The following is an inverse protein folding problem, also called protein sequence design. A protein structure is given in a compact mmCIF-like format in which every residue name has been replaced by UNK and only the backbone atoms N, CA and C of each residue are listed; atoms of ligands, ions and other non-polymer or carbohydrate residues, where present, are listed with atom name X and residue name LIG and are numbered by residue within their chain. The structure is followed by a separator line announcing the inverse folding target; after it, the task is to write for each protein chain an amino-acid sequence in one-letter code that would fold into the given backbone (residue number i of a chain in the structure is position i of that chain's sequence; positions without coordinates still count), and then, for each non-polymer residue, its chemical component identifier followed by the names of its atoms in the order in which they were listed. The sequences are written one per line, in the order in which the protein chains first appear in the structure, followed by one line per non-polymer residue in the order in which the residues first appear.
data_IF_295807275679
#
_entry.id   IF_295807275679
#
_cell.length_a   1.000
_cell.length_b   1.000
_cell.length_c   1.000
_cell.angle_alpha   90.00
_cell.angle_beta   90.00
_cell.angle_gamma   90.00
#
_symmetry.space_group_name_H-M   'P 1'
#
loop_
_entity.id
_entity.type
_entity.pdbx_description
1 polymer ?
#
# COMPACT_ATOMS: atom_id res chain seq x y z
N UNK A 1 33.37 -0.29 -1.56
CA UNK A 1 32.37 -1.61 -2.55
C UNK A 1 32.30 -0.22 -3.49
N UNK A 2 32.95 0.00 -4.75
CA UNK A 2 32.43 1.24 -5.73
C UNK A 2 30.95 1.07 -6.05
N UNK A 3 30.43 2.52 -6.27
CA UNK A 3 28.57 2.19 -6.62
C UNK A 3 28.58 1.88 -8.20
N UNK A 4 28.58 0.27 -8.60
CA UNK A 4 28.14 0.32 -10.10
C UNK A 4 27.01 0.83 -10.37
N UNK A 5 27.61 1.62 -11.51
CA UNK A 5 26.30 2.66 -12.07
C UNK A 5 25.31 3.40 -11.15
N UNK A 6 25.11 5.15 -11.97
CA UNK A 6 24.30 5.96 -11.03
C UNK A 6 23.01 5.74 -11.19
N UNK A 7 22.85 5.02 -10.83
CA UNK A 7 21.16 4.36 -11.26
C UNK A 7 20.76 5.02 -10.10
N UNK A 8 20.00 5.89 -9.94
CA UNK A 8 18.95 6.29 -8.63
C UNK A 8 17.80 5.26 -8.61
N UNK A 9 18.09 4.90 -8.26
CA UNK A 9 16.65 3.70 -8.58
C UNK A 9 15.86 3.81 -7.35
N UNK A 10 16.27 4.26 -6.10
CA UNK A 10 15.35 5.12 -4.90
C UNK A 10 14.78 6.06 -4.88
N UNK A 11 15.79 7.05 -5.79
CA UNK A 11 15.22 8.35 -6.35
C UNK A 11 13.70 8.19 -7.25
N UNK A 12 14.44 7.37 -8.17
CA UNK A 12 12.98 7.05 -8.64
C UNK A 12 11.53 6.48 -8.47
N UNK A 13 12.08 5.72 -7.32
CA UNK A 13 10.96 4.63 -6.90
C UNK A 13 10.13 6.04 -5.83
N UNK A 14 10.80 6.80 -4.87
CA UNK A 14 10.71 7.48 -4.25
C UNK A 14 10.12 8.68 -4.88
N UNK A 15 10.79 9.43 -6.17
CA UNK A 15 9.60 10.66 -6.81
C UNK A 15 8.34 10.25 -6.77
N UNK A 16 8.69 9.20 -8.03
CA UNK A 16 7.22 8.43 -8.16
C UNK A 16 6.27 8.22 -7.44
N UNK A 17 6.21 8.15 -6.03
CA UNK A 17 5.31 8.18 -5.26
C UNK A 17 4.95 9.49 -4.84
N UNK A 18 6.15 10.36 -4.58
CA UNK A 18 5.90 11.74 -4.15
C UNK A 18 5.17 12.46 -4.91
N UNK A 19 5.29 12.12 -6.12
CA UNK A 19 4.50 12.62 -7.45
C UNK A 19 2.95 12.32 -7.08
N UNK A 20 2.79 11.29 -7.69
CA UNK A 20 1.54 10.74 -7.48
C UNK A 20 1.03 11.07 -5.97
N UNK A 21 1.39 11.07 -4.72
CA UNK A 21 0.81 11.68 -3.79
C UNK A 21 0.64 12.95 -3.92
N UNK A 22 1.09 13.77 -4.40
CA UNK A 22 1.24 15.61 -4.29
C UNK A 22 -0.54 15.35 -5.40
N UNK A 23 -0.31 14.98 -6.56
CA UNK A 23 -1.50 14.38 -7.49
C UNK A 23 -2.57 14.18 -6.81
N UNK A 24 -2.62 13.15 -5.46
CA UNK A 24 -3.58 12.72 -5.32
C UNK A 24 -4.05 13.84 -4.01
N UNK A 25 -3.33 14.60 -3.04
CA UNK A 25 -3.99 15.68 -1.98
C UNK A 25 -3.89 16.55 -3.06
N UNK A 26 -3.70 16.91 -4.01
CA UNK A 26 -4.37 17.92 -4.74
C UNK A 26 -5.46 17.34 -5.64
N UNK A 27 -5.65 16.56 -6.17
CA UNK A 27 -7.33 16.75 -6.34
C UNK A 27 -8.19 16.31 -5.08
N UNK A 28 -8.13 16.27 -3.97
CA UNK A 28 -9.03 15.65 -2.55
C UNK A 28 -8.85 17.64 -2.09
N UNK A 29 -7.79 18.28 -2.17
CA UNK A 29 -8.11 19.43 -1.96
C UNK A 29 -9.32 20.45 -3.03
N UNK A 30 -9.02 20.05 -4.31
CA UNK A 30 -10.21 20.62 -5.34
C UNK A 30 -11.53 20.15 -5.19
N UNK A 31 -11.48 19.17 -4.04
CA UNK A 31 -13.10 19.12 -4.47
C UNK A 31 -13.29 17.40 -4.66
N UNK A 32 -11.95 16.90 -5.41
CA UNK A 32 -12.36 15.86 -6.43
C UNK A 32 -11.77 14.20 -5.57
N UNK A 33 -11.70 13.23 -6.43
CA UNK A 33 -11.70 12.22 -5.92
C UNK A 33 -12.33 10.98 -4.96
N UNK A 34 -13.16 11.53 -4.54
CA UNK A 34 -13.85 11.41 -3.88
C UNK A 34 -15.56 10.58 -3.53
N UNK A 35 -16.13 9.93 -3.44
CA UNK A 35 -17.55 9.30 -3.64
C UNK A 35 -18.38 9.07 -2.11
N UNK A 36 -19.80 9.06 -2.24
CA UNK A 36 -20.61 8.93 -1.00
C UNK A 36 -20.86 7.80 -1.21
N UNK A 37 -20.99 6.85 -0.50
CA UNK A 37 -21.45 5.20 -0.29
C UNK A 37 -22.27 4.51 1.04
N UNK A 38 -23.27 4.16 0.61
CA UNK A 38 -24.27 3.92 1.46
C UNK A 38 -23.76 2.76 2.69
N UNK A 39 -24.17 3.13 4.00
CA UNK A 39 -23.29 1.93 4.63
C UNK A 39 -24.57 0.68 5.18
N UNK A 40 -24.22 -0.32 5.10
CA UNK A 40 -25.15 -1.31 5.91
C UNK A 40 -25.52 -1.53 7.46
N UNK A 41 -26.58 -1.23 8.02
CA UNK A 41 -26.92 -1.63 8.97
C UNK A 41 -26.86 -0.37 9.44
N UNK A 42 -26.78 0.94 8.69
CA UNK A 42 -26.20 2.45 9.76
C UNK A 42 -27.88 2.70 10.37
N UNK A 43 -27.73 2.81 11.52
CA UNK A 43 -29.29 3.63 12.01
C UNK A 43 -29.11 4.97 12.67
N UNK A 44 -28.43 5.57 11.78
CA UNK A 44 -28.42 7.54 11.71
C UNK A 44 -29.02 7.65 10.33
N UNK A 45 -29.56 9.37 10.67
CA UNK A 45 -30.16 9.99 10.17
C UNK A 45 -29.24 10.60 8.60
N UNK A 46 -28.32 10.19 8.73
CA UNK A 46 -27.37 10.03 7.31
C UNK A 46 -26.68 9.10 6.92
N UNK A 47 -27.04 8.12 6.36
CA UNK A 47 -26.31 6.48 6.52
C UNK A 47 -25.07 6.48 5.53
N UNK A 48 -24.52 7.79 4.76
CA UNK A 48 -23.33 7.53 3.47
C UNK A 48 -22.26 8.28 4.41
N UNK A 49 -21.60 7.78 4.14
CA UNK A 49 -19.92 8.05 4.35
C UNK A 49 -19.09 8.90 2.89
N UNK A 50 -18.66 9.63 3.62
CA UNK A 50 -17.67 10.07 1.84
C UNK A 50 -16.49 9.39 2.01
N UNK A 51 -15.94 8.83 0.52
CA UNK A 51 -15.30 7.58 0.52
C UNK A 51 -13.89 8.20 -0.85
N UNK A 52 -12.77 8.57 0.57
CA UNK A 52 -12.23 9.34 -0.67
C UNK A 52 -11.23 8.35 -1.60
N UNK A 53 -11.58 7.89 -2.49
CA UNK A 53 -11.17 7.07 -3.59
C UNK A 53 -9.47 7.02 -4.16
N UNK A 54 -9.39 8.11 -4.01
CA UNK A 54 -8.03 8.75 -4.83
C UNK A 54 -6.76 8.37 -3.56
N UNK A 55 -7.29 8.45 -2.49
CA UNK A 55 -6.37 7.68 -1.22
C UNK A 55 -5.56 6.13 -1.97
N UNK A 56 -6.75 5.49 -1.87
CA UNK A 56 -6.41 3.87 -2.64
C UNK A 56 -5.71 3.52 -3.95
N UNK A 57 -6.02 4.81 -4.90
CA UNK A 57 -5.14 4.88 -6.26
C UNK A 57 -3.47 5.18 -5.66
N UNK A 58 -3.53 6.20 -4.64
CA UNK A 58 -1.89 6.50 -4.17
C UNK A 58 -1.62 5.22 -3.37
N UNK A 59 -2.10 4.42 -2.40
CA UNK A 59 -1.79 3.23 -2.30
C UNK A 59 -0.97 1.95 -2.60
N UNK A 60 -2.19 2.08 -4.06
CA UNK A 60 -1.77 0.90 -5.26
C UNK A 60 -0.33 1.40 -5.94
N UNK A 61 0.69 2.67 -5.76
CA UNK A 61 1.76 3.11 -6.21
C UNK A 61 3.09 3.28 -5.18
N UNK A 62 2.64 3.78 -3.62
CA UNK A 62 3.27 4.28 -2.43
C UNK A 62 3.83 2.61 -1.71
N UNK A 63 2.69 1.70 -1.60
CA UNK A 63 3.30 0.55 -0.84
C UNK A 63 4.04 0.11 -1.64
N UNK A 64 3.90 -0.35 -2.82
CA UNK A 64 4.71 -1.07 -3.87
C UNK A 64 6.40 -0.70 -3.97
N UNK A 65 5.92 1.29 -3.87
CA UNK A 65 7.30 2.04 -3.86
C UNK A 65 8.21 1.23 -2.89
N UNK A 66 7.63 1.29 -1.54
CA UNK A 66 7.90 1.13 -0.12
C UNK A 66 8.46 -0.03 0.24
N UNK A 67 8.07 -1.25 -0.28
CA UNK A 67 8.39 -2.38 -0.66
C UNK A 67 9.87 -2.70 -1.21
N UNK A 68 9.61 -2.12 -2.70
CA UNK A 68 10.73 -2.43 -3.14
C UNK A 68 11.94 -1.93 -2.75
N UNK A 69 11.26 -0.40 -1.98
CA UNK A 69 12.74 0.31 -1.14
C UNK A 69 13.43 -0.51 -0.44
N UNK A 70 12.73 -1.57 0.52
CA UNK A 70 12.96 -2.46 1.62
C UNK A 70 13.52 -3.56 1.11
N UNK A 71 13.26 -4.65 0.16
CA UNK A 71 13.38 -5.41 -0.67
C UNK A 71 14.88 -5.13 -1.23
N UNK A 72 14.86 -4.22 -1.62
CA UNK A 72 16.79 -3.97 -2.30
C UNK A 72 17.50 -3.44 -1.07
N UNK A 73 16.89 -2.57 -0.07
CA UNK A 73 17.84 -2.51 1.27
C UNK A 73 18.18 -4.32 1.75
N UNK A 74 17.19 -4.75 2.20
CA UNK A 74 17.45 -6.09 2.82
C UNK A 74 18.37 -7.45 1.79
N UNK A 75 18.07 -6.90 0.82
CA UNK A 75 19.00 -7.70 -0.04
C UNK A 75 18.31 -8.85 -0.68
N UNK A 76 17.23 -8.91 -0.32
CA UNK A 76 16.01 -10.09 -0.58
C UNK A 76 16.00 -10.18 -2.20
N UNK A 77 15.57 -12.05 -2.45
CA UNK A 77 15.39 -12.39 -3.74
C UNK A 77 14.53 -11.54 -4.62
N UNK A 78 14.74 -11.30 -5.69
CA UNK A 78 13.81 -10.54 -6.78
C UNK A 78 12.69 -11.10 -6.92
N UNK A 79 11.98 -12.21 -6.66
CA UNK A 79 11.01 -12.57 -6.36
C UNK A 79 10.16 -12.73 -5.22
N UNK A 80 11.22 -12.60 -4.20
CA UNK A 80 10.50 -12.26 -3.15
C UNK A 80 9.72 -10.49 -2.79
N UNK A 81 10.50 -9.97 -3.37
CA UNK A 81 10.16 -8.25 -3.81
C UNK A 81 9.17 -8.44 -4.71
N UNK A 82 8.76 -9.33 -5.80
CA UNK A 82 7.68 -9.21 -6.81
C UNK A 82 6.68 -9.97 -5.46
N UNK A 83 7.17 -10.63 -5.11
CA UNK A 83 5.98 -11.80 -4.17
C UNK A 83 4.66 -10.37 -3.48
N UNK A 84 5.84 -9.75 -2.81
CA UNK A 84 5.46 -8.33 -1.80
C UNK A 84 4.64 -7.57 -2.55
N UNK A 85 5.19 -7.40 -3.56
CA UNK A 85 4.54 -6.06 -4.44
C UNK A 85 3.26 -6.28 -4.82
N UNK A 86 3.00 -7.63 -5.24
CA UNK A 86 1.72 -8.49 -5.49
C UNK A 86 0.92 -8.11 -3.97
N UNK A 87 1.28 -8.98 -2.88
CA UNK A 87 0.56 -8.71 -1.26
C UNK A 87 0.13 -7.10 -1.60
N UNK A 88 1.21 -5.92 -2.10
CA UNK A 88 0.47 -4.89 -1.24
C UNK A 88 -0.98 -4.29 -2.01
N UNK A 89 -0.37 -5.00 -3.71
CA UNK A 89 -2.21 -4.51 -4.23
C UNK A 89 -3.47 -5.59 -4.26
N UNK A 90 -2.87 -7.08 -3.59
CA UNK A 90 -3.91 -7.96 -3.24
C UNK A 90 -4.59 -7.01 -1.71
N UNK A 91 -4.14 -6.46 -0.58
CA UNK A 91 -4.31 -5.34 0.10
C UNK A 91 -5.08 -3.65 0.05
N UNK A 92 -3.92 -3.79 -0.92
CA UNK A 92 -4.99 -2.31 -1.50
C UNK A 92 -6.04 -2.17 -2.29
N UNK A 93 -6.48 -2.94 -2.92
CA UNK A 93 -7.65 -3.07 -3.97
C UNK A 93 -8.19 -3.83 -3.21
N UNK A 94 -8.08 -4.71 -2.17
CA UNK A 94 -9.40 -5.45 -1.10
C UNK A 94 -9.86 -4.17 -0.46
N UNK A 95 -9.06 -3.19 0.02
CA UNK A 95 -9.84 -2.56 0.88
C UNK A 95 -10.65 -1.06 0.49
N UNK A 96 -10.06 -1.26 -1.03
CA UNK A 96 -10.92 0.08 -2.24
C UNK A 96 -12.04 -0.80 -2.36
N UNK A 97 -12.09 -2.07 -2.84
CA UNK A 97 -13.64 -2.84 -3.13
C UNK A 97 -14.42 -2.99 -1.68
N UNK A 98 -13.91 -3.37 -0.50
CA UNK A 98 -14.92 -3.17 1.12
C UNK A 98 -15.03 -1.50 1.13
N UNK A 99 -14.31 -0.52 0.63
CA UNK A 99 -14.74 0.90 0.66
C UNK A 99 -16.30 1.04 0.25
N UNK A 100 -15.96 0.74 -1.00
CA UNK A 100 -17.05 0.75 -2.15
C UNK A 100 -18.15 -0.15 -2.21
N UNK A 101 -18.27 -1.34 -1.00
CA UNK A 101 -19.49 -1.86 -0.94
C UNK A 101 -20.32 -1.79 0.16
N UNK A 102 -21.57 -1.41 -0.28
CA UNK A 102 -22.34 -1.22 0.87
C UNK A 102 -23.06 -1.85 1.68
N UNK A 103 -22.97 -3.09 1.51
CA UNK A 103 -23.84 -4.30 2.01
C UNK A 103 -23.02 -5.03 3.24
N UNK A 104 -22.91 -5.61 3.43
CA UNK A 104 -22.15 -6.52 4.91
C UNK A 104 -20.77 -7.39 4.30
N UNK A 105 -21.33 -7.61 3.21
CA UNK A 105 -19.94 -8.49 2.31
C UNK A 105 -18.51 -7.75 2.02
N UNK A 106 -18.72 -6.57 2.76
CA UNK A 106 -17.56 -5.46 2.75
C UNK A 106 -16.31 -6.08 4.19
N UNK A 107 -16.91 -6.53 4.64
CA UNK A 107 -16.10 -7.37 5.81
C UNK A 107 -15.14 -8.38 5.22
N UNK A 108 -15.89 -9.17 4.19
CA UNK A 108 -14.81 -10.59 3.70
C UNK A 108 -13.82 -9.68 3.04
N UNK A 109 -13.83 -8.85 1.85
CA UNK A 109 -12.74 -7.86 0.65
C UNK A 109 -12.22 -7.04 2.38
N UNK A 110 -12.19 -6.87 3.37
CA UNK A 110 -11.85 -6.43 4.76
C UNK A 110 -10.58 -7.62 5.18
N UNK A 111 -10.90 -8.58 5.40
CA UNK A 111 -10.61 -9.82 6.01
C UNK A 111 -9.64 -10.37 5.17
N UNK A 112 -9.93 -10.52 4.17
CA UNK A 112 -8.73 -11.12 2.89
C UNK A 112 -7.40 -10.17 2.69
N UNK A 113 -7.81 -8.82 2.49
CA UNK A 113 -7.13 -7.26 2.37
C UNK A 113 -6.17 -7.35 4.02
N UNK A 114 -7.02 -8.05 5.11
CA UNK A 114 -6.20 -7.91 6.07
C UNK A 114 -4.96 -8.98 6.18
N UNK A 115 -5.40 -10.02 5.63
CA UNK A 115 -4.93 -11.32 5.71
C UNK A 115 -3.36 -11.32 4.97
N UNK A 116 -3.48 -10.49 3.98
CA UNK A 116 -2.47 -10.42 3.05
C UNK A 116 -1.61 -8.90 3.23
N UNK A 117 -1.76 -8.39 4.56
CA UNK A 117 -1.03 -7.30 4.64
C UNK A 117 -0.41 -8.00 6.04
N UNK A 118 -0.92 -8.68 6.80
CA UNK A 118 -0.42 -9.59 7.74
C UNK A 118 0.81 -10.48 7.10
N UNK A 119 0.72 -11.04 6.27
CA UNK A 119 1.75 -12.25 5.82
C UNK A 119 2.73 -10.75 4.85
N UNK A 120 2.37 -9.63 4.38
CA UNK A 120 3.49 -9.07 3.94
C UNK A 120 4.37 -8.36 5.25
N UNK A 121 3.64 -7.50 5.85
CA UNK A 121 4.56 -7.54 7.48
C UNK A 121 5.07 -8.46 7.81
N UNK A 122 4.71 -9.97 8.01
CA UNK A 122 5.42 -10.47 8.86
C UNK A 122 6.62 -11.12 7.45
N UNK A 123 6.36 -10.87 6.22
CA UNK A 123 7.57 -11.29 5.45
C UNK A 123 8.81 -10.06 5.61
N UNK A 124 7.71 -8.90 5.25
CA UNK A 124 8.85 -8.09 5.61
C UNK A 124 9.83 -7.55 7.42
N UNK A 125 9.37 -8.10 8.06
CA UNK A 125 10.15 -8.10 9.64
C UNK A 125 10.97 -9.68 9.40
N UNK A 126 10.38 -10.37 8.84
CA UNK A 126 11.97 -11.47 8.63
C UNK A 126 12.75 -11.51 8.18
N UNK A 127 12.60 -10.88 6.78
CA UNK A 127 13.49 -10.40 5.81
C UNK A 127 14.34 -9.33 6.33
N UNK A 128 13.94 -8.05 7.29
CA UNK A 128 14.47 -6.92 7.65
C UNK A 128 15.11 -7.09 8.88
N UNK A 129 15.39 -8.76 9.80
CA UNK A 129 15.86 -8.99 11.00
C UNK A 129 17.16 -9.33 10.25
N UNK A 130 16.81 -10.78 9.00
CA UNK A 130 18.21 -11.61 8.37
C UNK A 130 18.96 -10.03 7.81
N UNK A 131 18.50 -8.87 7.37
CA UNK A 131 19.45 -8.20 6.93
C UNK A 131 20.43 -7.52 7.99
N UNK A 132 19.42 -6.97 8.83
CA UNK A 132 20.16 -6.61 10.37
C UNK A 132 21.35 -7.30 10.92
N UNK A 133 21.07 -8.43 11.20
CA UNK A 133 21.88 -9.63 11.51
C UNK A 133 23.15 -9.91 10.52
N UNK A 134 23.02 -9.38 9.23
CA UNK A 134 23.76 -9.85 8.57
C UNK A 134 25.32 -8.60 8.77
N UNK A 135 24.15 -7.37 8.71
CA UNK A 135 24.95 -6.10 8.63
C UNK A 135 25.68 -5.78 10.34
N UNK A 136 25.50 -6.76 10.86
CA UNK A 136 26.35 -6.09 12.59
C UNK A 136 25.82 -4.79 13.34
N UNK A 137 23.94 -4.80 13.29
CA UNK A 137 23.83 -4.59 14.00
C UNK A 137 22.94 -5.07 14.73
N UNK A 138 22.87 -5.88 15.51
CA UNK A 138 21.77 -6.98 16.17
C UNK A 138 22.58 -6.86 17.51
#
# INVERSE_FOLDING_TARGET
MRPRHGERIFHYVFATALIVGALTYYAQASDLGWRVISQANNTMTWPAWQVFYAKYIYWVVSFPAAVIALGLLSTVSWASIAYNVFLTWVWAISYLVAAFTPTNYKWGFFAIGTVAWLVLAFGTLTDGRKAANRSGVG
#
